data_IF_237133602337
#
_entry.id   IF_237133602337
#
_cell.length_a   1.000
_cell.length_b   1.000
_cell.length_c   1.000
_cell.angle_alpha   90.00
_cell.angle_beta   90.00
_cell.angle_gamma   90.00
#
_symmetry.space_group_name_H-M   'P 1'
#
loop_
_entity.id
_entity.type
_entity.pdbx_description
1 polymer ?
#
# COMPACT_ATOMS: atom_id res chain seq x y z
N UNK A 1 -5.13 30.34 -5.01
CA UNK A 1 -4.44 28.29 -5.17
C UNK A 1 -5.68 28.06 -4.35
N UNK A 2 -6.59 27.25 -5.40
CA UNK A 2 -7.87 27.09 -5.10
C UNK A 2 -8.24 26.37 -3.91
N UNK A 3 -9.10 26.61 -2.67
CA UNK A 3 -10.14 26.10 -1.65
C UNK A 3 -10.98 24.97 -2.69
N UNK A 4 -10.78 24.24 -2.89
CA UNK A 4 -11.53 23.71 -4.21
C UNK A 4 -12.14 21.98 -3.25
N UNK A 5 -13.54 21.87 -2.08
CA UNK A 5 -13.99 20.99 -1.65
C UNK A 5 -13.31 20.89 -0.52
N UNK A 6 -13.60 21.10 0.85
CA UNK A 6 -13.31 20.66 2.55
C UNK A 6 -14.90 20.20 1.95
N UNK A 7 -15.12 19.54 1.00
CA UNK A 7 -16.19 18.08 0.75
C UNK A 7 -15.83 16.94 1.44
N UNK A 8 -16.12 16.60 2.60
CA UNK A 8 -15.62 15.50 3.16
C UNK A 8 -15.36 14.66 2.54
N UNK A 9 -14.20 14.19 2.18
CA UNK A 9 -13.77 12.70 1.21
C UNK A 9 -13.71 11.38 1.66
N UNK A 10 -14.28 10.14 1.01
CA UNK A 10 -14.74 9.22 1.88
C UNK A 10 -13.27 9.12 2.11
N UNK A 11 -13.51 7.83 3.57
CA UNK A 11 -12.52 6.84 3.97
C UNK A 11 -11.77 6.33 2.44
N UNK A 12 -11.84 5.63 1.90
CA UNK A 12 -11.55 5.13 0.72
C UNK A 12 -10.80 6.07 -0.04
N UNK A 13 -11.54 6.89 -0.90
CA UNK A 13 -10.86 7.90 -1.46
C UNK A 13 -9.58 8.15 -0.72
N UNK A 14 -9.86 8.97 0.50
CA UNK A 14 -8.63 9.26 1.37
C UNK A 14 -7.44 8.11 1.23
N UNK A 15 -7.45 6.94 1.19
CA UNK A 15 -6.80 5.78 0.94
C UNK A 15 -5.93 5.98 -0.30
N UNK A 16 -6.49 6.07 -1.41
CA UNK A 16 -6.09 6.21 -2.56
C UNK A 16 -5.65 7.18 -3.03
N UNK A 17 -5.77 8.66 -2.76
CA UNK A 17 -5.00 10.11 -2.34
C UNK A 17 -3.97 9.89 -1.44
N UNK A 18 -3.63 9.31 -0.28
CA UNK A 18 -2.55 9.05 0.45
C UNK A 18 -1.75 7.89 0.05
N UNK A 19 -2.10 6.89 -0.86
CA UNK A 19 -1.23 6.20 -1.87
C UNK A 19 -0.70 7.27 -2.94
N UNK A 20 -1.26 7.80 -3.32
CA UNK A 20 -0.61 8.08 -5.07
C UNK A 20 0.04 9.72 -4.67
N UNK A 21 -0.22 10.18 -3.72
CA UNK A 21 0.60 11.66 -3.07
C UNK A 21 1.25 11.34 -1.92
N UNK A 22 1.82 10.51 -1.04
CA UNK A 22 2.82 9.88 -0.05
C UNK A 22 3.84 9.30 -0.56
N UNK A 23 3.44 8.43 -1.86
CA UNK A 23 4.53 7.57 -2.36
C UNK A 23 5.78 8.44 -2.83
N UNK A 24 7.07 7.97 -2.80
CA UNK A 24 8.20 8.21 -3.28
C UNK A 24 8.74 7.51 -4.35
N UNK A 25 9.31 7.86 -5.42
CA UNK A 25 10.04 7.00 -6.25
C UNK A 25 11.38 6.86 -5.40
N UNK A 26 11.95 5.37 -5.88
CA UNK A 26 11.29 4.71 -6.86
C UNK A 26 10.52 3.62 -6.06
N UNK A 27 9.73 4.03 -5.17
CA UNK A 27 8.54 2.88 -4.23
C UNK A 27 7.23 3.70 -5.03
N UNK A 28 6.91 2.32 -5.55
CA UNK A 28 5.35 2.58 -5.71
C UNK A 28 4.03 2.52 -4.75
N UNK A 29 4.39 2.59 -3.53
CA UNK A 29 3.42 2.27 -2.48
C UNK A 29 3.61 3.78 -1.51
N UNK A 30 2.74 3.20 -0.14
CA UNK A 30 3.45 3.93 1.06
C UNK A 30 3.27 2.64 2.12
N UNK A 31 4.26 3.34 3.48
CA UNK A 31 4.69 2.72 4.63
C UNK A 31 3.36 3.37 5.59
N UNK A 32 2.20 2.34 5.84
CA UNK A 32 1.47 3.22 6.67
C UNK A 32 1.54 3.64 7.99
N UNK A 33 2.70 3.35 8.68
CA UNK A 33 3.44 4.36 9.78
C UNK A 33 4.69 5.57 9.07
N UNK A 34 5.52 5.19 8.40
CA UNK A 34 6.76 6.04 8.18
C UNK A 34 5.98 7.17 6.92
N UNK A 35 5.02 7.10 6.34
CA UNK A 35 4.22 8.20 5.51
C UNK A 35 3.87 9.29 6.02
N UNK A 36 3.18 8.82 7.37
CA UNK A 36 2.53 9.74 8.35
C UNK A 36 0.90 9.26 8.14
N UNK A 37 0.47 8.46 6.81
CA UNK A 37 -0.83 8.47 6.51
C UNK A 37 -1.96 7.61 8.09
N UNK A 38 -1.37 6.88 8.88
CA UNK A 38 -1.96 6.56 9.85
C UNK A 38 -2.84 7.56 10.68
N UNK A 39 -1.37 8.44 10.92
CA UNK A 39 -1.77 9.85 11.83
C UNK A 39 -2.25 10.72 10.96
N UNK A 40 -2.39 10.75 10.01
CA UNK A 40 -3.35 11.96 9.06
C UNK A 40 -4.71 11.06 8.94
N UNK A 41 -4.70 9.73 8.74
CA UNK A 41 -6.45 9.50 9.29
C UNK A 41 -7.34 9.11 10.34
N UNK A 42 -6.51 9.23 11.08
CA UNK A 42 -6.74 9.48 12.75
C UNK A 42 -7.20 10.53 12.88
N UNK A 43 -6.18 11.79 12.61
CA UNK A 43 -6.78 12.96 12.62
C UNK A 43 -8.05 13.31 11.64
N UNK A 44 -8.06 12.79 10.25
CA UNK A 44 -9.04 12.96 9.94
C UNK A 44 -10.28 12.78 10.03
N UNK A 45 -10.84 11.77 10.72
CA UNK A 45 -11.45 10.60 10.56
C UNK A 45 -12.20 10.05 11.83
N UNK A 46 -11.49 10.16 12.73
CA UNK A 46 -11.06 10.13 14.17
C UNK A 46 -11.09 8.71 14.40
N UNK A 47 -10.78 7.85 13.30
CA UNK A 47 -10.81 6.18 13.48
C UNK A 47 -9.74 5.54 12.83
N UNK A 48 -9.65 4.17 13.29
CA UNK A 48 -8.16 3.60 12.83
C UNK A 48 -8.26 3.16 10.98
N UNK A 49 -7.38 3.03 11.24
CA UNK A 49 -7.18 2.93 9.41
C UNK A 49 -6.95 1.31 8.93
N UNK A 50 -6.75 0.69 10.11
CA UNK A 50 -6.52 -0.86 9.44
C UNK A 50 -7.42 -1.74 9.15
N UNK A 51 -8.85 -1.48 10.17
CA UNK A 51 -10.45 -2.41 9.82
C UNK A 51 -10.83 -1.91 7.90
N UNK A 52 -10.08 -0.70 7.63
CA UNK A 52 -10.77 -0.09 6.15
C UNK A 52 -10.24 -0.87 5.46
N UNK A 53 -8.36 -0.71 5.49
CA UNK A 53 -7.51 -1.21 4.83
C UNK A 53 -7.40 -2.21 4.57
N UNK A 54 -7.76 -2.87 5.56
CA UNK A 54 -8.11 -4.94 5.37
C UNK A 54 -9.28 -5.24 4.53
N UNK A 55 -10.31 -4.18 4.61
CA UNK A 55 -11.43 -4.32 4.11
C UNK A 55 -11.16 -4.40 2.48
N UNK A 56 -10.56 -3.01 2.18
CA UNK A 56 -10.19 -2.15 0.98
C UNK A 56 -9.62 -3.35 0.20
N UNK A 57 -7.89 -4.58 1.02
CA UNK A 57 -7.46 -5.17 0.35
C UNK A 57 -8.12 -6.40 -0.13
N UNK A 58 -8.95 -6.59 0.94
CA UNK A 58 -10.27 -8.09 0.63
C UNK A 58 -11.13 -7.97 -0.70
N UNK A 59 -11.46 -6.67 -1.42
CA UNK A 59 -12.18 -6.22 -2.13
C UNK A 59 -11.18 -5.98 -3.06
N UNK A 60 -10.07 -6.42 -3.04
CA UNK A 60 -9.06 -6.23 -4.48
C UNK A 60 -8.70 -4.65 -4.55
N UNK A 61 -9.13 -3.42 -3.65
CA UNK A 61 -8.88 -2.13 -4.12
C UNK A 61 -7.33 -1.78 -4.06
N UNK A 62 -7.34 -1.94 -3.25
CA UNK A 62 -5.44 -2.06 -2.76
C UNK A 62 -5.00 -3.29 -2.48
N UNK A 63 -3.42 -3.31 -2.38
CA UNK A 63 -3.00 -4.23 -1.86
C UNK A 63 -1.82 -4.04 -0.79
N UNK A 64 -1.99 -5.02 0.17
CA UNK A 64 -1.13 -4.90 1.52
C UNK A 64 -0.29 -5.98 1.34
N UNK A 65 0.48 -5.02 1.92
CA UNK A 65 2.19 -6.35 2.63
C UNK A 65 2.34 -6.08 4.07
N UNK A 66 1.93 -7.32 4.70
CA UNK A 66 3.01 -7.13 5.88
C UNK A 66 4.32 -6.57 5.96
N UNK A 67 5.05 -5.80 6.91
CA UNK A 67 6.42 -5.31 6.62
C UNK A 67 6.57 -5.34 8.22
N UNK A 68 8.13 -5.23 8.54
CA UNK A 68 8.08 -5.36 9.89
C UNK A 68 8.06 -3.39 10.30
N UNK A 69 7.01 -3.75 11.52
CA UNK A 69 6.97 -2.41 11.93
C UNK A 69 5.53 -1.89 11.09
N UNK A 70 4.84 -2.61 10.53
CA UNK A 70 3.57 -2.28 9.90
C UNK A 70 3.30 -2.54 8.66
N UNK A 71 2.66 -1.94 7.77
CA UNK A 71 1.96 -2.44 6.32
C UNK A 71 2.22 -1.58 4.73
N UNK A 72 2.61 -1.86 3.74
CA UNK A 72 2.93 -1.35 2.93
C UNK A 72 1.40 -1.37 1.95
N UNK A 73 1.17 0.00 1.42
CA UNK A 73 -0.51 -0.27 0.85
C UNK A 73 0.15 0.58 -0.11
N UNK A 74 -0.43 -0.36 -1.56
CA UNK A 74 -0.13 -0.34 -2.88
C UNK A 74 -1.33 0.03 -3.90
N UNK A 75 -1.64 0.73 -4.87
CA UNK A 75 -2.71 0.72 -5.95
C UNK A 75 -2.45 -0.76 -6.82
N UNK A 76 -3.18 -1.66 -7.01
CA UNK A 76 -3.50 -3.32 -7.66
C UNK A 76 -2.42 -2.63 -8.04
N UNK A 77 -2.12 -2.11 -9.06
CA UNK A 77 -1.29 -2.09 -10.79
C UNK A 77 0.01 -1.42 -10.25
N UNK A 78 0.23 -1.05 -9.04
CA UNK A 78 1.41 -0.47 -8.94
C UNK A 78 2.17 -2.03 -7.69
N UNK A 79 1.10 -2.67 -7.14
CA UNK A 79 1.77 -3.90 -6.15
C UNK A 79 3.18 -4.77 -6.86
N UNK A 80 4.06 -5.15 -6.15
CA UNK A 80 5.20 -6.10 -6.64
C UNK A 80 4.51 -7.32 -7.30
N UNK A 81 4.64 -7.77 -8.16
CA UNK A 81 4.57 -8.77 -8.46
C UNK A 81 5.54 -9.77 -7.96
N UNK A 82 5.26 -10.97 -8.11
CA UNK A 82 5.97 -12.31 -7.61
C UNK A 82 6.84 -12.44 -8.88
N UNK A 83 8.13 -12.77 -8.81
CA UNK A 83 8.83 -13.45 -10.10
C UNK A 83 8.19 -14.84 -10.92
N UNK A 84 8.20 -14.25 -12.16
CA UNK A 84 7.39 -15.89 -12.60
C UNK A 84 9.18 -17.11 -12.69
N UNK A 85 8.41 -18.04 -12.54
CA UNK A 85 9.41 -19.05 -12.39
C UNK A 85 10.06 -19.41 -11.30
N UNK A 86 9.90 -18.57 -10.46
CA UNK A 86 10.80 -18.97 -9.10
C UNK A 86 10.01 -20.45 -8.07
N UNK A 87 9.40 -20.87 -8.45
CA UNK A 87 9.49 -22.49 -8.45
C UNK A 87 10.54 -23.40 -9.08
N UNK A 88 10.61 -22.97 -10.21
CA UNK A 88 11.54 -23.77 -11.28
C UNK A 88 13.05 -23.18 -10.39
N UNK A 89 13.45 -22.30 -10.48
CA UNK A 89 14.12 -21.85 -9.62
C UNK A 89 14.80 -22.31 -8.23
N UNK A 90 13.63 -22.46 -7.51
CA UNK A 90 13.71 -23.47 -5.91
C UNK A 90 14.43 -24.67 -6.19
N UNK A 91 13.64 -25.83 -7.27
CA UNK A 91 13.32 -27.11 -7.66
C UNK A 91 14.61 -26.90 -8.83
N UNK A 92 15.22 -26.50 -9.50
CA UNK A 92 16.06 -26.59 -10.43
C UNK A 92 17.47 -27.37 -9.70
N UNK A 93 18.30 -28.18 -10.85
CA UNK A 93 19.41 -28.51 -9.90
C UNK A 93 20.63 -26.74 -9.55
N UNK A 94 21.01 -27.46 -8.60
CA UNK A 94 22.07 -26.52 -7.59
C UNK A 94 23.36 -25.99 -9.07
N UNK A 95 23.32 -25.20 -9.63
CA UNK A 95 24.53 -24.91 -10.47
C UNK A 95 25.95 -25.20 -10.01
N UNK A 96 26.94 -26.29 -9.81
CA UNK A 96 27.94 -26.62 -9.45
C UNK A 96 28.51 -25.02 -9.47
N UNK A 97 28.93 -24.32 -8.85
CA UNK A 97 29.66 -23.59 -9.18
C UNK A 97 31.41 -23.71 -9.13
N UNK A 98 31.89 -24.13 -10.93
CA UNK A 98 33.05 -24.11 -11.10
C UNK A 98 34.03 -22.60 -10.48
#
# INVERSE_FOLDING_TARGET
MSEESRSGIGEEEFVYRAIKRLRKPPYRGIHSVFSGFNQAFKEHFGKNPIELTQKMAGEGKIVTRPVKGGVMLYLPEDAPQPQKGVLEKILGPEEESA
#
